data_IF_286797443790
#
_entry.id   IF_286797443790
#
_cell.length_a   1.000
_cell.length_b   1.000
_cell.length_c   1.000
_cell.angle_alpha   90.00
_cell.angle_beta   90.00
_cell.angle_gamma   90.00
#
_symmetry.space_group_name_H-M   'P 1'
#
loop_
_entity.id
_entity.type
_entity.pdbx_description
1 polymer ?
#
# COMPACT_ATOMS: atom_id res chain seq x y z
N UNK A 1 -34.01 5.48 -15.37
CA UNK A 1 -33.70 4.34 -16.49
C UNK A 1 -32.41 3.89 -16.36
N UNK A 2 -31.97 2.84 -14.97
CA UNK A 2 -30.73 2.61 -15.15
C UNK A 2 -29.98 1.62 -15.94
N UNK A 3 -28.83 1.64 -16.72
CA UNK A 3 -28.09 1.04 -17.73
C UNK A 3 -27.72 -0.30 -17.30
N UNK A 4 -27.65 -0.83 -17.44
CA UNK A 4 -26.86 -2.84 -17.09
C UNK A 4 -25.19 -2.35 -17.45
N UNK A 5 -24.90 -1.50 -16.48
CA UNK A 5 -22.87 -2.33 -16.52
C UNK A 5 -22.46 -3.23 -16.15
N UNK A 6 -22.53 -4.30 -17.44
CA UNK A 6 -22.11 -5.61 -16.97
C UNK A 6 -20.60 -5.55 -16.30
N UNK A 7 -20.66 -6.14 -14.98
CA UNK A 7 -19.49 -6.61 -14.25
C UNK A 7 -18.67 -6.95 -14.31
N UNK A 8 -17.98 -6.95 -15.98
CA UNK A 8 -17.39 -7.69 -16.44
C UNK A 8 -15.82 -7.06 -17.32
N UNK A 9 -15.05 -7.82 -16.24
CA UNK A 9 -13.84 -7.17 -16.41
C UNK A 9 -13.30 -7.59 -17.95
N UNK A 10 -13.06 -6.87 -18.99
CA UNK A 10 -12.70 -7.18 -20.30
C UNK A 10 -11.94 -8.42 -20.33
N UNK A 11 -12.06 -8.98 -21.92
CA UNK A 11 -11.55 -10.12 -21.74
C UNK A 11 -9.96 -9.77 -22.29
N UNK A 12 -9.72 -8.82 -22.54
CA UNK A 12 -8.16 -8.65 -22.93
C UNK A 12 -7.17 -7.85 -21.66
N UNK A 13 -8.09 -7.31 -20.88
CA UNK A 13 -7.60 -7.17 -19.34
C UNK A 13 -7.60 -8.12 -18.49
N UNK A 14 -8.68 -9.07 -18.73
CA UNK A 14 -8.55 -10.51 -18.21
C UNK A 14 -7.30 -11.25 -18.25
N UNK A 15 -6.85 -11.18 -19.76
CA UNK A 15 -5.77 -12.09 -20.73
C UNK A 15 -4.43 -11.37 -19.93
N UNK A 16 -4.64 -9.86 -20.27
CA UNK A 16 -3.32 -9.34 -19.53
C UNK A 16 -2.67 -9.64 -17.88
N UNK A 17 -3.81 -9.47 -17.09
CA UNK A 17 -3.64 -9.53 -16.12
C UNK A 17 -3.22 -11.13 -15.53
N UNK A 18 -3.75 -12.29 -15.80
CA UNK A 18 -3.90 -13.63 -16.37
C UNK A 18 -1.64 -13.94 -16.88
N UNK A 19 -1.27 -13.31 -17.87
CA UNK A 19 -0.10 -13.27 -18.37
C UNK A 19 0.70 -12.84 -17.68
N UNK A 20 0.39 -11.51 -16.47
CA UNK A 20 1.15 -11.22 -15.80
C UNK A 20 1.45 -11.89 -14.41
N UNK A 21 0.41 -12.63 -14.15
CA UNK A 21 0.20 -13.78 -12.65
C UNK A 21 0.60 -14.77 -13.25
N UNK A 22 0.36 -15.86 -14.34
CA UNK A 22 1.17 -17.08 -14.91
C UNK A 22 3.05 -16.39 -14.84
N UNK A 23 3.53 -15.19 -15.15
CA UNK A 23 4.72 -14.94 -15.49
C UNK A 23 5.76 -14.95 -14.18
N UNK A 24 4.92 -14.39 -13.42
CA UNK A 24 5.42 -13.90 -11.73
C UNK A 24 5.10 -15.72 -11.18
N UNK A 25 4.56 -16.43 -11.37
CA UNK A 25 4.50 -18.45 -10.73
C UNK A 25 5.85 -18.37 -11.33
N UNK A 26 5.82 -18.35 -13.03
CA UNK A 26 6.82 -18.91 -13.49
C UNK A 26 8.67 -18.80 -12.94
N UNK A 27 8.66 -17.46 -12.42
CA UNK A 27 9.49 -16.63 -11.96
C UNK A 27 9.77 -17.23 -10.68
N UNK A 28 9.11 -17.25 -10.10
CA UNK A 28 8.77 -18.10 -8.31
C UNK A 28 9.30 -19.46 -8.61
N UNK A 29 8.85 -20.29 -9.26
CA UNK A 29 9.29 -22.00 -9.34
C UNK A 29 10.65 -21.89 -10.18
N UNK A 30 10.94 -20.67 -10.77
CA UNK A 30 12.54 -20.81 -11.20
C UNK A 30 13.27 -20.57 -10.30
N UNK A 31 12.60 -19.31 -9.52
CA UNK A 31 13.83 -18.88 -8.10
C UNK A 31 14.14 -20.01 -7.35
N UNK A 32 12.81 -20.97 -7.36
CA UNK A 32 12.78 -21.97 -6.32
C UNK A 32 13.71 -23.07 -6.46
N UNK A 33 13.95 -23.44 -7.81
CA UNK A 33 14.44 -24.66 -8.48
C UNK A 33 16.15 -24.28 -8.60
N UNK A 34 16.42 -22.80 -8.91
CA UNK A 34 17.60 -22.62 -8.99
C UNK A 34 18.45 -22.25 -7.74
N UNK A 35 17.58 -22.06 -6.39
CA UNK A 35 18.23 -22.12 -5.43
C UNK A 35 18.59 -20.45 -5.02
N UNK A 36 17.82 -19.68 -5.72
CA UNK A 36 18.02 -18.44 -5.70
C UNK A 36 16.75 -17.78 -4.75
N UNK A 37 16.69 -18.12 -4.23
CA UNK A 37 15.47 -17.66 -2.88
C UNK A 37 16.33 -17.42 -1.93
N UNK A 38 17.49 -17.56 -1.71
CA UNK A 38 18.31 -17.51 -0.70
C UNK A 38 18.70 -16.25 -0.75
N UNK A 39 19.13 -15.52 -1.86
CA UNK A 39 19.95 -14.02 -2.75
C UNK A 39 19.46 -12.84 -3.31
N UNK A 40 18.58 -12.80 -3.79
CA UNK A 40 18.08 -11.63 -4.52
C UNK A 40 16.74 -11.06 -3.75
N UNK A 41 17.15 -10.76 -2.93
CA UNK A 41 16.48 -8.75 -2.61
C UNK A 41 17.75 -8.12 -3.95
N UNK A 42 17.26 -7.19 -4.65
CA UNK A 42 18.07 -5.97 -5.34
C UNK A 42 17.94 -4.99 -4.46
N UNK A 43 19.24 -4.88 -3.48
CA UNK A 43 19.59 -3.78 -2.33
C UNK A 43 21.13 -4.44 -1.01
N UNK A 44 21.40 -5.14 -1.66
CA UNK A 44 22.69 -5.55 -1.00
C UNK A 44 23.45 -4.10 -0.68
N UNK A 45 22.56 -3.92 0.09
CA UNK A 45 23.66 -2.90 1.34
C UNK A 45 24.69 -4.04 2.21
N UNK A 46 25.38 -3.76 2.22
CA UNK A 46 26.45 -4.52 2.35
C UNK A 46 26.66 -4.23 4.32
N UNK A 47 25.58 -4.71 4.73
CA UNK A 47 25.37 -4.39 6.58
C UNK A 47 24.13 -4.98 6.63
N UNK A 48 23.80 -6.63 5.75
CA UNK A 48 23.48 -8.09 6.82
C UNK A 48 24.07 -9.04 7.50
N UNK A 49 25.49 -7.65 7.61
CA UNK A 49 26.56 -7.88 9.28
C UNK A 49 26.18 -7.80 10.48
N UNK A 50 24.87 -7.07 10.42
CA UNK A 50 24.31 -7.50 11.71
C UNK A 50 23.76 -8.88 12.08
N UNK A 51 25.10 -9.41 12.60
CA UNK A 51 24.38 -10.90 12.91
C UNK A 51 24.02 -11.18 14.06
N UNK A 52 23.01 -11.95 13.50
CA UNK A 52 21.74 -12.07 14.60
C UNK A 52 22.41 -13.29 15.33
N UNK A 53 23.86 -14.03 15.73
CA UNK A 53 24.07 -15.15 16.20
C UNK A 53 23.77 -15.91 17.37
N UNK A 54 22.93 -15.43 17.61
CA UNK A 54 21.73 -16.37 18.86
C UNK A 54 20.37 -17.11 17.95
N UNK A 55 20.24 -15.95 16.64
CA UNK A 55 19.28 -16.89 15.95
C UNK A 55 19.81 -17.93 14.97
N UNK A 56 21.03 -17.80 14.99
CA UNK A 56 21.70 -18.45 13.41
C UNK A 56 22.04 -19.83 14.25
N UNK A 57 22.36 -19.85 15.80
CA UNK A 57 22.63 -20.59 16.67
C UNK A 57 21.61 -21.41 17.04
N UNK A 58 20.33 -21.05 16.92
CA UNK A 58 18.91 -21.60 17.59
C UNK A 58 18.29 -22.17 16.53
N UNK A 59 18.11 -21.81 15.60
CA UNK A 59 17.14 -21.99 14.27
C UNK A 59 18.08 -22.19 12.77
N UNK A 60 17.42 -23.68 12.78
CA UNK A 60 18.48 -24.55 11.57
C UNK A 60 18.47 -23.72 10.62
N UNK A 61 19.00 -23.98 9.67
CA UNK A 61 19.23 -22.82 8.09
C UNK A 61 18.36 -23.20 7.62
N UNK A 62 17.74 -24.47 7.51
CA UNK A 62 16.41 -24.79 6.65
C UNK A 62 15.24 -24.04 6.76
N UNK A 63 15.21 -23.76 8.65
CA UNK A 63 13.73 -22.80 8.69
C UNK A 63 14.04 -21.20 8.02
N UNK A 64 15.51 -21.13 8.44
CA UNK A 64 15.70 -19.79 7.92
C UNK A 64 15.85 -19.26 6.15
N UNK A 65 15.84 -20.27 5.86
CA UNK A 65 15.52 -20.22 4.42
C UNK A 65 14.40 -19.88 3.98
N UNK A 66 13.26 -21.52 4.74
CA UNK A 66 11.94 -20.56 4.08
C UNK A 66 11.64 -19.90 4.84
N UNK A 67 11.73 -19.47 6.04
CA UNK A 67 11.59 -17.99 7.18
C UNK A 67 11.57 -16.47 5.72
N UNK A 68 12.72 -16.52 4.88
CA UNK A 68 13.42 -15.78 3.72
C UNK A 68 12.24 -16.16 2.60
N UNK A 69 12.18 -17.42 1.99
CA UNK A 69 11.48 -17.77 1.13
C UNK A 69 9.94 -17.01 1.19
N UNK A 70 9.32 -16.81 2.60
CA UNK A 70 7.91 -16.49 2.91
C UNK A 70 7.74 -15.25 2.85
N UNK A 71 8.70 -14.50 3.46
CA UNK A 71 9.05 -13.14 3.19
C UNK A 71 9.43 -12.52 1.62
N UNK A 72 10.65 -13.23 0.85
CA UNK A 72 9.99 -12.86 -0.22
C UNK A 72 9.09 -12.85 -1.32
N UNK A 73 8.09 -14.10 -0.89
CA UNK A 73 6.92 -14.53 -1.35
C UNK A 73 6.20 -13.48 -1.48
N UNK A 74 6.15 -13.24 0.00
CA UNK A 74 4.27 -12.04 0.55
C UNK A 74 5.28 -10.73 -0.03
N UNK A 75 6.55 -10.55 0.08
CA UNK A 75 6.53 -9.31 -0.76
C UNK A 75 6.22 -8.62 -2.31
N UNK A 76 6.60 -10.10 -2.81
CA UNK A 76 6.63 -9.88 -4.17
C UNK A 76 5.20 -10.15 -4.94
N UNK A 77 4.10 -11.09 -3.73
CA UNK A 77 3.04 -11.17 -3.96
C UNK A 77 1.94 -9.68 -3.48
N UNK A 78 2.67 -9.12 -2.95
CA UNK A 78 1.84 -7.66 -2.25
C UNK A 78 2.38 -6.66 -3.76
N UNK A 79 3.66 -6.37 -4.35
CA UNK A 79 3.46 -5.83 -5.72
C UNK A 79 2.64 -6.23 -6.55
N UNK A 80 2.37 -7.33 -6.90
CA UNK A 80 1.66 -8.24 -7.85
C UNK A 80 0.36 -7.82 -7.49
N UNK A 81 -0.23 -7.58 -6.62
CA UNK A 81 -1.72 -6.55 -6.77
C UNK A 81 -1.54 -5.55 -6.66
N UNK A 82 -0.58 -4.97 -6.53
CA UNK A 82 -0.67 -3.11 -6.86
C UNK A 82 -0.51 -2.74 -8.72
N UNK A 83 0.19 -4.03 -9.18
CA UNK A 83 0.33 -4.17 -10.74
C UNK A 83 -0.70 -4.46 -11.41
N UNK A 84 -1.85 -5.47 -10.86
CA UNK A 84 -3.31 -5.75 -11.35
C UNK A 84 -3.89 -4.50 -11.08
N UNK A 85 -4.03 -3.69 -9.77
CA UNK A 85 -4.55 -2.61 -9.40
C UNK A 85 -4.52 -1.52 -10.62
N UNK A 86 -2.96 -1.11 -10.95
CA UNK A 86 -2.54 -0.13 -12.02
C UNK A 86 -2.90 -0.81 -13.17
N UNK A 87 -3.13 -2.03 -14.03
CA UNK A 87 -3.32 -2.35 -14.85
C UNK A 87 -5.40 -2.00 -15.13
N UNK A 88 -5.47 -2.34 -14.29
CA UNK A 88 -7.54 -2.03 -14.28
C UNK A 88 -7.63 -0.71 -13.94
N UNK A 89 -6.66 0.30 -13.16
CA UNK A 89 -7.30 1.70 -12.97
C UNK A 89 -6.77 2.40 -14.70
N UNK A 90 -5.75 1.78 -15.28
CA UNK A 90 -5.49 2.37 -17.00
C UNK A 90 -6.41 2.23 -17.81
N UNK A 91 -7.05 1.72 -17.54
CA UNK A 91 -9.09 1.00 -18.23
C UNK A 91 -9.72 2.17 -17.96
N UNK A 92 -9.57 2.87 -16.98
CA UNK A 92 -10.83 3.29 -16.74
C UNK A 92 -10.50 4.91 -16.11
N UNK A 93 -9.42 5.21 -16.32
CA UNK A 93 -9.45 6.79 -15.93
C UNK A 93 -7.69 7.13 -16.20
N UNK A 94 -7.63 8.63 -16.40
CA UNK A 94 -6.72 9.00 -17.47
C UNK A 94 -5.10 9.01 -17.34
N UNK A 95 -4.78 8.64 -15.68
CA UNK A 95 -3.40 8.03 -15.65
C UNK A 95 -3.73 7.05 -14.33
N UNK A 96 -2.34 6.25 -14.17
CA UNK A 96 -2.51 5.34 -13.05
C UNK A 96 -0.80 4.77 -12.94
N UNK A 97 -0.60 4.99 -11.76
CA UNK A 97 0.99 4.75 -11.53
C UNK A 97 1.20 4.32 -10.15
N UNK A 98 2.07 3.19 -9.93
CA UNK A 98 2.38 2.53 -8.83
C UNK A 98 3.44 3.28 -8.15
N UNK A 99 3.41 3.36 -6.66
CA UNK A 99 4.91 3.80 -6.03
C UNK A 99 4.85 5.74 -6.21
N UNK A 100 3.46 6.09 -5.93
CA UNK A 100 3.71 7.35 -6.63
C UNK A 100 4.40 8.25 -5.23
N UNK A 101 5.02 9.01 -5.71
CA UNK A 101 5.95 9.85 -4.49
C UNK A 101 5.13 11.00 -4.87
N UNK A 102 4.53 11.80 -3.24
CA UNK A 102 4.26 12.49 -2.55
C UNK A 102 5.25 13.61 -1.90
N UNK A 103 5.96 14.50 -2.63
CA UNK A 103 7.08 15.84 -1.65
C UNK A 103 6.23 17.30 -1.94
N UNK A 104 6.16 17.72 -0.25
CA UNK A 104 5.38 18.93 0.01
C UNK A 104 6.15 19.22 1.32
N UNK A 105 5.81 20.48 1.56
CA UNK A 105 6.40 21.27 2.99
C UNK A 105 4.64 21.39 3.80
N UNK A 106 4.91 20.90 5.15
CA UNK A 106 3.50 20.17 6.10
C UNK A 106 4.08 21.25 7.40
N UNK A 107 3.31 21.49 8.11
CA UNK A 107 3.47 21.83 9.87
C UNK A 107 3.92 20.45 10.24
N UNK A 108 5.20 20.74 11.25
CA UNK A 108 5.47 19.93 12.29
C UNK A 108 4.78 19.08 13.16
N UNK A 109 3.59 20.48 13.46
CA UNK A 109 2.69 19.89 14.31
C UNK A 109 1.89 19.18 13.81
N UNK A 110 1.27 19.06 13.07
CA UNK A 110 0.51 18.00 12.13
C UNK A 110 1.12 16.95 11.98
N UNK A 111 2.45 16.80 11.42
CA UNK A 111 3.03 15.56 11.83
C UNK A 111 3.44 14.42 13.11
N UNK A 112 3.69 15.50 13.92
CA UNK A 112 3.61 14.91 15.72
C UNK A 112 2.30 14.49 15.90
N UNK A 113 1.31 15.35 15.48
CA UNK A 113 -0.25 14.82 15.80
C UNK A 113 -0.19 13.79 14.85
N UNK A 114 0.16 13.02 13.81
CA UNK A 114 -0.12 11.67 12.85
C UNK A 114 0.59 10.59 13.89
N UNK A 115 1.86 10.94 14.38
CA UNK A 115 2.80 9.92 15.18
C UNK A 115 2.00 9.84 16.25
N UNK A 116 1.56 10.60 17.55
CA UNK A 116 1.20 10.62 18.47
C UNK A 116 -0.23 9.43 18.19
N UNK A 117 -1.06 9.78 16.89
CA UNK A 117 -2.34 9.04 16.76
C UNK A 117 -1.49 7.47 16.40
N UNK A 118 -0.64 7.82 15.55
CA UNK A 118 -0.53 6.44 15.06
C UNK A 118 0.03 5.52 16.09
N UNK A 119 0.66 5.90 17.20
CA UNK A 119 1.32 5.59 18.66
C UNK A 119 -0.52 4.93 19.47
N UNK A 120 -0.87 6.01 19.33
CA UNK A 120 -2.29 5.37 20.37
C UNK A 120 -2.94 4.45 19.87
N UNK A 121 -2.51 4.27 18.52
CA UNK A 121 -3.96 3.13 17.39
C UNK A 121 -3.15 1.85 17.87
N UNK A 122 -1.72 1.96 17.64
CA UNK A 122 -0.85 0.39 17.90
C UNK A 122 -1.11 -0.18 19.21
N UNK A 123 -1.09 0.59 20.22
CA UNK A 123 -1.69 0.51 21.78
C UNK A 123 -2.85 0.06 22.40
N UNK A 124 -3.95 0.80 21.41
CA UNK A 124 -5.29 0.68 21.68
C UNK A 124 -5.95 -0.99 21.52
N UNK A 125 -6.00 -1.86 21.95
CA UNK A 125 -5.98 -3.24 22.53
C UNK A 125 -7.80 -3.20 21.80
N UNK A 126 -8.93 -2.54 21.98
CA UNK A 126 -9.95 -2.72 21.51
C UNK A 126 -9.84 -1.78 20.75
N UNK A 127 -11.42 -1.96 20.13
CA UNK A 127 -11.44 -1.04 18.88
C UNK A 127 -12.85 0.09 19.36
N UNK A 128 -13.48 -0.28 20.45
CA UNK A 128 -14.28 0.92 20.89
C UNK A 128 -13.99 2.28 21.67
N UNK A 129 -12.19 1.78 22.02
CA UNK A 129 -12.16 3.31 22.74
C UNK A 129 -11.17 3.88 21.47
N UNK A 130 -11.01 3.40 19.81
CA UNK A 130 -10.53 3.78 18.40
C UNK A 130 -11.28 5.45 18.26
N UNK A 131 -10.91 6.41 18.37
CA UNK A 131 -11.35 7.35 17.38
C UNK A 131 -11.24 7.32 16.25
N UNK A 132 -12.61 8.02 15.64
CA UNK A 132 -12.91 7.87 14.32
C UNK A 132 -11.78 8.37 13.04
N UNK A 133 -11.52 7.89 12.07
CA UNK A 133 -11.14 8.50 11.13
C UNK A 133 -10.99 10.03 10.94
N UNK A 134 -12.46 10.52 10.31
CA UNK A 134 -12.91 12.06 10.35
C UNK A 134 -12.23 12.75 11.46
N UNK A 135 -12.27 12.59 12.77
CA UNK A 135 -12.05 12.86 14.20
C UNK A 135 -10.46 13.02 14.39
N UNK A 136 -9.57 11.62 14.04
CA UNK A 136 -8.28 11.98 13.34
C UNK A 136 -7.52 13.06 12.61
N UNK A 137 -8.29 13.28 11.48
CA UNK A 137 -8.06 14.02 10.70
C UNK A 137 -8.78 15.77 10.90
N UNK A 138 -9.50 15.93 11.63
CA UNK A 138 -10.07 17.05 11.62
C UNK A 138 -8.82 17.31 12.96
N UNK A 139 -8.51 17.11 14.05
CA UNK A 139 -7.53 17.21 15.31
C UNK A 139 -5.76 17.33 13.83
N UNK A 140 -5.64 16.75 13.09
CA UNK A 140 -4.78 16.64 12.10
C UNK A 140 -4.45 17.93 11.48
N UNK A 141 -5.56 18.62 11.03
CA UNK A 141 -5.89 19.68 10.38
C UNK A 141 -6.16 21.21 11.18
N UNK A 142 -6.48 20.99 12.18
CA UNK A 142 -5.85 22.03 13.28
C UNK A 142 -4.74 22.54 13.29
N UNK A 143 -3.83 21.72 13.32
CA UNK A 143 -2.08 22.03 13.55
C UNK A 143 -1.43 22.64 12.06
N UNK A 144 -2.28 22.15 11.18
CA UNK A 144 -1.85 22.15 9.60
C UNK A 144 -1.19 23.61 9.18
N UNK A 145 -1.34 25.17 9.70
CA UNK A 145 -0.84 25.88 9.29
C UNK A 145 0.28 26.34 10.76
N UNK A 146 0.40 25.45 11.26
CA UNK A 146 1.29 25.58 12.65
C UNK A 146 3.08 25.59 12.12
N UNK A 147 3.93 26.64 12.22
CA UNK A 147 5.03 26.66 12.19
C UNK A 147 6.15 25.31 13.44
N UNK A 148 7.34 25.42 12.91
CA UNK A 148 7.63 25.15 11.94
C UNK A 148 7.31 24.45 10.72
N UNK A 149 7.52 24.61 9.49
CA UNK A 149 7.40 23.42 8.76
C UNK A 149 8.62 22.75 8.13
N UNK A 150 8.54 21.29 7.49
CA UNK A 150 9.01 20.04 7.46
C UNK A 150 8.53 19.98 5.85
N UNK A 151 9.69 19.15 5.19
CA UNK A 151 9.75 18.45 4.05
C UNK A 151 9.14 17.04 4.51
N UNK A 152 7.76 16.87 3.49
CA UNK A 152 7.64 15.16 4.14
C UNK A 152 7.55 14.90 2.62
N UNK A 153 7.72 13.36 2.45
CA UNK A 153 7.60 12.54 1.57
C UNK A 153 6.82 11.24 1.69
N UNK A 154 6.29 11.06 1.16
CA UNK A 154 5.30 9.80 1.13
C UNK A 154 5.14 9.21 -0.22
N UNK A 155 5.06 7.68 -0.15
CA UNK A 155 5.04 7.13 -1.01
C UNK A 155 4.29 6.42 -1.00
N UNK A 156 2.54 6.09 -2.05
CA UNK A 156 1.56 5.68 -1.84
C UNK A 156 1.48 4.45 -3.16
N UNK A 157 0.80 3.24 -2.71
CA UNK A 157 1.12 1.81 -3.56
C UNK A 157 0.72 2.31 -5.11
N UNK A 158 -0.21 3.21 -4.90
CA UNK A 158 -1.32 3.71 -6.51
C UNK A 158 -1.58 4.88 -6.24
N UNK A 159 -1.07 5.74 -7.53
CA UNK A 159 -1.52 7.13 -7.72
C UNK A 159 -2.61 6.45 -9.33
N UNK A 160 -3.64 7.21 -9.20
CA UNK A 160 -4.94 7.49 -10.56
C UNK A 160 -4.87 8.99 -10.49
N UNK A 161 -5.28 9.54 -11.21
CA UNK A 161 -6.11 9.96 -11.96
C UNK A 161 -7.10 10.17 -12.69
N UNK A 162 -8.08 10.67 -12.51
CA UNK A 162 -9.55 10.52 -13.23
C UNK A 162 -9.45 11.63 -14.60
N UNK A 163 -10.55 11.28 -15.31
CA UNK A 163 -10.81 11.98 -16.61
C UNK A 163 -11.01 13.42 -16.51
N UNK A 164 -12.13 13.81 -15.08
CA UNK A 164 -12.33 15.17 -14.45
C UNK A 164 -11.06 15.71 -13.89
N UNK A 165 -10.07 14.76 -13.85
CA UNK A 165 -8.56 15.13 -13.33
C UNK A 165 -8.80 15.36 -11.87
N UNK A 166 -9.79 14.21 -11.10
CA UNK A 166 -10.22 13.85 -9.70
C UNK A 166 -8.75 13.49 -9.18
N UNK A 167 -8.03 13.47 -8.60
CA UNK A 167 -7.07 12.66 -7.78
C UNK A 167 -6.55 11.43 -7.12
N UNK A 168 -6.67 10.57 -6.86
CA UNK A 168 -6.97 9.28 -6.09
C UNK A 168 -5.82 8.30 -5.94
N UNK A 169 -5.31 8.32 -4.18
CA UNK A 169 -4.41 8.15 -3.65
C UNK A 169 -4.90 6.50 -2.84
N UNK A 170 -3.87 5.54 -3.27
CA UNK A 170 -4.40 4.02 -2.88
C UNK A 170 -2.99 3.70 -1.95
N UNK A 171 -3.46 3.25 -0.66
CA UNK A 171 -2.91 1.93 -0.08
C UNK A 171 -3.57 0.67 -0.11
N UNK A 172 -2.36 0.19 -0.56
CA UNK A 172 -3.48 -1.45 -1.05
C UNK A 172 -2.47 -2.43 -0.04
N UNK A 173 -3.21 -3.18 0.36
CA UNK A 173 -2.58 -4.18 1.69
C UNK A 173 -3.41 -5.64 1.38
N UNK A 174 -2.86 -6.15 2.28
CA UNK A 174 -3.24 -7.95 2.03
C UNK A 174 -3.69 -8.29 3.52
N UNK A 175 -5.02 -9.20 3.76
CA UNK A 175 -6.25 -9.49 4.77
C UNK A 175 -5.47 -9.07 5.93
N UNK A 176 -4.09 -9.08 6.40
CA UNK A 176 -3.42 -9.07 7.33
C UNK A 176 -2.40 -7.85 7.41
N UNK A 177 -3.22 -6.56 7.63
CA UNK A 177 -2.04 -5.66 7.68
C UNK A 177 -1.61 -4.95 8.64
N UNK A 178 -0.79 -4.35 8.67
CA UNK A 178 -0.42 -3.50 9.83
C UNK A 178 -0.73 -2.48 9.55
N UNK A 179 -1.70 -2.53 10.71
CA UNK A 179 -2.56 -1.36 11.04
C UNK A 179 -2.27 0.14 10.81
N UNK A 180 -0.77 0.43 11.68
CA UNK A 180 -0.14 1.63 12.48
C UNK A 180 0.16 2.18 10.67
N UNK A 181 0.75 1.41 9.88
CA UNK A 181 1.79 1.99 9.09
C UNK A 181 0.71 2.48 7.88
N UNK A 182 -0.94 1.29 7.58
CA UNK A 182 -1.55 1.90 6.59
C UNK A 182 -1.75 3.09 6.73
N UNK A 183 -2.76 3.51 8.31
CA UNK A 183 -3.20 4.92 9.36
C UNK A 183 -1.98 5.91 8.27
N UNK A 184 -0.79 5.66 8.76
CA UNK A 184 0.13 6.67 8.49
C UNK A 184 0.52 6.77 7.55
N UNK A 185 0.33 6.41 6.35
CA UNK A 185 0.62 7.11 5.03
C UNK A 185 -0.83 7.21 4.73
N UNK A 186 -1.82 7.03 5.11
CA UNK A 186 -3.51 7.67 4.83
C UNK A 186 -3.18 9.32 5.41
N UNK A 187 -2.75 9.43 6.98
CA UNK A 187 -2.92 11.15 7.28
C UNK A 187 -1.74 11.94 6.70
N UNK A 188 -0.35 11.21 6.31
CA UNK A 188 0.34 11.60 6.07
C UNK A 188 0.03 12.55 4.40
N UNK A 189 -0.49 11.91 3.15
CA UNK A 189 -0.90 12.15 1.93
C UNK A 189 -2.34 12.77 2.35
N UNK A 190 -3.14 13.23 3.68
CA UNK A 190 -4.12 13.50 3.45
C UNK A 190 -3.52 15.37 3.86
N UNK A 191 -2.19 15.07 4.49
CA UNK A 191 -1.92 16.15 5.30
C UNK A 191 -1.21 17.11 4.06
N UNK A 192 -0.56 16.47 2.69
CA UNK A 192 -0.12 16.89 1.77
C UNK A 192 -1.26 17.75 1.14
N UNK A 193 -2.48 17.07 0.92
CA UNK A 193 -3.67 17.66 -0.15
C UNK A 193 -4.16 19.22 0.22
N UNK A 194 -4.10 19.02 1.72
CA UNK A 194 -4.73 20.15 2.31
C UNK A 194 -3.65 21.71 2.48
N UNK A 195 -2.46 21.13 2.52
CA UNK A 195 -1.61 22.06 2.13
C UNK A 195 -1.05 22.53 1.07
N UNK A 196 -1.63 21.83 0.07
CA UNK A 196 -1.23 22.07 -1.35
C UNK A 196 -2.44 22.95 -2.39
N UNK A 197 -3.64 22.83 -1.50
CA UNK A 197 -5.26 23.21 -2.18
C UNK A 197 -5.40 22.46 -3.34
N UNK A 198 -5.21 21.20 -3.40
CA UNK A 198 -5.86 19.77 -3.89
C UNK A 198 -6.89 19.47 -3.59
N UNK A 199 -7.84 19.69 -4.23
CA UNK A 199 -9.25 18.53 -3.32
C UNK A 199 -8.81 17.32 -3.28
N UNK A 200 -8.62 16.24 -2.42
CA UNK A 200 -8.29 15.00 -2.32
C UNK A 200 -10.44 14.72 -2.04
N UNK A 201 -11.00 14.01 -3.14
CA UNK A 201 -12.27 13.54 -2.64
C UNK A 201 -12.24 12.33 -1.58
N UNK A 202 -13.48 13.01 -0.69
CA UNK A 202 -13.67 12.42 0.54
C UNK A 202 -13.90 10.98 0.56
N UNK A 203 -13.65 9.17 -0.11
CA UNK A 203 -13.18 8.12 -0.26
C UNK A 203 -11.37 8.75 0.17
N UNK A 204 -11.32 8.43 1.34
CA UNK A 204 -10.43 7.56 2.26
C UNK A 204 -10.28 6.41 1.70
N UNK A 205 -9.56 5.44 0.66
CA UNK A 205 -9.36 4.18 0.46
C UNK A 205 -9.66 3.56 1.75
N UNK A 206 -10.68 2.69 1.12
CA UNK A 206 -11.03 0.98 1.86
C UNK A 206 -9.74 0.70 2.01
N UNK A 207 -9.32 0.18 3.12
CA UNK A 207 -8.50 -0.74 2.76
C UNK A 207 -9.12 -1.97 2.16
N UNK A 208 -8.48 -2.16 0.92
CA UNK A 208 -9.16 -3.34 0.44
C UNK A 208 -8.54 -4.63 0.71
N UNK A 209 -9.33 -4.59 2.10
CA UNK A 209 -8.98 -6.46 2.64
C UNK A 209 -9.52 -7.17 2.00
N UNK A 210 -8.81 -7.59 0.59
CA UNK A 210 -9.13 -8.76 0.10
C UNK A 210 -9.46 -9.95 0.40
N UNK A 211 -10.51 -10.38 0.98
CA UNK A 211 -10.50 -11.41 1.40
C UNK A 211 -9.87 -12.71 0.95
N UNK A 212 -9.78 -13.91 1.68
CA UNK A 212 -9.03 -15.29 1.28
C UNK A 212 -9.31 -16.12 -0.36
N UNK A 213 -11.01 -15.65 -0.19
CA UNK A 213 -11.20 -16.03 -1.53
C UNK A 213 -12.42 -15.10 -1.91
N UNK A 214 -12.06 -14.05 -2.66
CA UNK A 214 -12.49 -12.90 -3.90
C UNK A 214 -12.04 -12.70 -5.05
N UNK A 215 -12.22 -12.75 -6.36
CA UNK A 215 -11.51 -12.11 -7.67
C UNK A 215 -11.71 -10.83 -7.88
N UNK A 216 -10.58 -10.58 -8.64
CA UNK A 216 -10.22 -9.21 -9.24
C UNK A 216 -11.02 -8.19 -9.30
N UNK A 217 -12.66 -8.86 -9.22
CA UNK A 217 -13.74 -8.10 -9.41
C UNK A 217 -13.96 -7.10 -8.39
N UNK A 218 -13.54 -6.91 -6.74
CA UNK A 218 -14.02 -6.07 -5.90
C UNK A 218 -12.57 -4.74 -6.04
N UNK A 219 -11.44 -5.00 -6.95
CA UNK A 219 -10.20 -3.97 -6.86
C UNK A 219 -11.16 -3.14 -8.05
N UNK A 220 -12.03 -3.75 -9.11
CA UNK A 220 -12.18 -3.03 -10.21
C UNK A 220 -13.58 -2.36 -9.78
N UNK A 221 -14.21 -3.12 -8.66
CA UNK A 221 -15.71 -2.18 -7.81
C UNK A 221 -15.36 -0.71 -7.51
N UNK A 222 -13.84 -1.12 -6.93
CA UNK A 222 -13.34 0.15 -6.37
C UNK A 222 -13.02 1.25 -6.87
N UNK A 223 -12.54 1.04 -8.26
CA UNK A 223 -11.88 2.00 -8.87
C UNK A 223 -12.76 2.29 -9.95
N UNK A 224 -13.92 2.24 -9.93
CA UNK A 224 -14.73 2.59 -10.72
C UNK A 224 -15.69 4.06 -10.15
#
# INVERSE_FOLDING_TARGET
MASPHSSAIPPELREQIKRYLSNFMDALIHAIDSGEVAGSGNGLSADDSVVMPFHQAIIPVTIRKVSRFERSFSTRLGSTFEECARLIATQHHAEAHRSYRLEGRVSQAAVDEVNAQVQTFETMATSEQRISLDEMIEAILTKQTEPPYTELRVVTDLYVRQHDGTELFFEIKSPRPNKGQCLEVTCYAFIYYEANGVPMFRHISRCLTIPSAIPVQIIAGAMR
#
